data_IF_199662086828
#
_entry.id   IF_199662086828
#
_cell.length_a   1.000
_cell.length_b   1.000
_cell.length_c   1.000
_cell.angle_alpha   90.00
_cell.angle_beta   90.00
_cell.angle_gamma   90.00
#
_symmetry.space_group_name_H-M   'P 1'
#
loop_
_entity.id
_entity.type
_entity.pdbx_description
1 polymer ?
#
# COMPACT_ATOMS: atom_id res chain seq x y z
N UNK A 1 11.34 3.23 -89.17
CA UNK A 1 11.29 2.18 -88.48
C UNK A 1 12.75 1.95 -87.14
N UNK A 2 12.46 0.98 -86.41
CA UNK A 2 13.34 0.54 -85.20
C UNK A 2 13.91 1.74 -84.41
N UNK A 3 12.91 1.98 -83.49
CA UNK A 3 13.52 2.11 -81.69
C UNK A 3 14.55 1.54 -81.09
N UNK A 4 15.56 2.17 -80.57
CA UNK A 4 16.51 1.95 -79.33
C UNK A 4 16.61 3.15 -78.15
N UNK A 5 15.97 2.94 -77.50
CA UNK A 5 16.18 2.69 -75.85
C UNK A 5 17.28 3.35 -75.43
N UNK A 6 17.77 4.25 -74.41
CA UNK A 6 17.85 4.00 -73.18
C UNK A 6 17.21 5.17 -72.22
N UNK A 7 16.84 4.96 -71.18
CA UNK A 7 15.95 5.60 -69.72
C UNK A 7 17.01 5.76 -68.73
N UNK A 8 16.43 6.43 -67.72
CA UNK A 8 17.12 6.59 -66.34
C UNK A 8 18.26 7.40 -66.29
N UNK A 9 17.73 8.60 -66.20
CA UNK A 9 18.82 9.37 -64.47
C UNK A 9 17.25 9.95 -63.75
N UNK A 10 16.93 9.03 -62.67
CA UNK A 10 16.10 9.49 -61.13
C UNK A 10 17.11 9.57 -60.57
N UNK A 11 16.83 10.79 -59.63
CA UNK A 11 17.91 11.32 -58.84
C UNK A 11 17.31 10.85 -57.70
N UNK A 12 18.01 9.73 -57.23
CA UNK A 12 18.00 9.40 -55.82
C UNK A 12 18.31 10.38 -54.55
N UNK A 13 17.49 11.05 -54.30
CA UNK A 13 18.41 11.63 -52.99
C UNK A 13 18.12 10.72 -51.75
N UNK A 14 19.57 10.09 -51.27
CA UNK A 14 19.62 9.69 -49.95
C UNK A 14 19.42 11.20 -48.69
N UNK A 15 18.00 10.87 -48.69
CA UNK A 15 18.14 11.68 -47.27
C UNK A 15 17.29 10.45 -46.31
N UNK A 16 17.70 10.36 -44.83
CA UNK A 16 17.63 9.58 -43.76
C UNK A 16 18.25 8.36 -43.18
N UNK A 17 19.31 8.76 -43.13
CA UNK A 17 19.77 7.75 -41.87
C UNK A 17 20.45 8.43 -40.97
N UNK A 18 19.36 9.00 -40.15
CA UNK A 18 19.63 9.53 -38.75
C UNK A 18 18.51 9.22 -37.95
N UNK A 19 19.52 7.54 -37.58
CA UNK A 19 18.48 7.02 -36.39
C UNK A 19 19.32 7.73 -35.19
N UNK A 20 18.81 8.80 -34.96
CA UNK A 20 18.28 9.26 -33.78
C UNK A 20 18.16 8.75 -32.25
N UNK A 21 19.37 8.03 -31.90
CA UNK A 21 19.00 7.34 -30.28
C UNK A 21 18.00 8.25 -29.59
N UNK A 22 17.02 7.37 -29.80
CA UNK A 22 15.87 7.78 -28.80
C UNK A 22 16.63 8.32 -27.25
N UNK A 23 16.81 8.95 -26.63
CA UNK A 23 17.12 8.89 -25.45
C UNK A 23 16.50 8.65 -24.48
N UNK A 24 15.76 7.12 -24.38
CA UNK A 24 15.48 6.79 -22.87
C UNK A 24 15.70 7.10 -22.33
N UNK A 25 15.20 8.33 -21.45
CA UNK A 25 14.82 8.95 -20.56
C UNK A 25 14.69 8.44 -19.31
N UNK A 26 15.88 7.86 -18.47
CA UNK A 26 15.64 6.93 -17.35
C UNK A 26 14.43 8.05 -16.55
N UNK A 27 13.59 7.45 -15.95
CA UNK A 27 12.34 8.86 -15.45
C UNK A 27 13.75 8.86 -13.92
N UNK A 28 14.90 9.89 -13.71
CA UNK A 28 15.51 10.33 -12.99
C UNK A 28 14.76 11.13 -12.26
N UNK A 29 13.21 10.44 -11.82
CA UNK A 29 12.80 11.22 -11.05
C UNK A 29 13.31 11.26 -9.46
N UNK A 30 14.20 12.59 -9.28
CA UNK A 30 14.64 12.55 -7.87
C UNK A 30 13.30 12.33 -6.85
N UNK A 31 12.17 11.81 -6.63
CA UNK A 31 11.20 11.24 -5.92
C UNK A 31 12.01 11.08 -4.55
N UNK A 32 11.60 12.15 -3.42
CA UNK A 32 12.37 11.97 -1.97
C UNK A 32 11.58 10.50 -1.96
N UNK A 33 13.10 9.82 -1.56
CA UNK A 33 13.16 8.25 -1.88
C UNK A 33 11.58 7.93 -0.87
N UNK A 34 10.76 6.79 -1.01
CA UNK A 34 9.88 5.92 -0.30
C UNK A 34 11.02 5.14 0.53
N UNK A 35 11.30 5.81 1.65
CA UNK A 35 11.90 5.03 2.88
C UNK A 35 11.31 4.00 3.75
N UNK A 36 10.40 3.36 3.34
CA UNK A 36 9.75 2.11 3.76
C UNK A 36 10.70 0.85 4.73
N UNK A 37 11.97 0.67 3.61
CA UNK A 37 12.87 -0.22 3.93
C UNK A 37 13.31 -0.41 5.16
N UNK A 38 13.18 1.10 6.28
CA UNK A 38 13.45 1.05 7.43
C UNK A 38 12.63 0.24 8.40
N UNK A 39 11.78 -0.05 7.88
CA UNK A 39 10.10 -1.12 8.44
C UNK A 39 10.65 -2.43 8.28
N UNK A 40 11.56 -2.80 7.65
CA UNK A 40 11.60 -4.39 7.90
C UNK A 40 11.46 -5.09 9.00
N UNK A 41 12.23 -4.51 10.07
CA UNK A 41 11.98 -4.44 11.90
C UNK A 41 11.96 -3.71 12.59
N UNK A 42 10.66 -4.01 13.26
CA UNK A 42 10.74 -2.58 14.44
C UNK A 42 11.60 -2.71 15.27
N UNK A 43 12.09 -2.08 16.54
CA UNK A 43 12.71 -2.30 17.45
C UNK A 43 11.86 -3.16 18.33
N UNK A 44 12.24 -3.64 19.09
CA UNK A 44 11.63 -4.44 20.51
C UNK A 44 11.16 -3.60 21.34
N UNK A 45 11.44 -2.48 21.76
CA UNK A 45 10.84 -1.13 22.59
C UNK A 45 9.00 -0.75 21.82
N UNK A 46 9.04 -0.69 20.23
CA UNK A 46 8.05 -0.12 19.75
C UNK A 46 7.51 -1.58 19.50
N UNK A 47 7.64 -2.83 19.61
CA UNK A 47 6.56 -4.21 19.39
C UNK A 47 5.75 -4.00 21.24
N UNK A 48 6.80 -3.95 21.79
CA UNK A 48 6.39 -4.08 23.03
C UNK A 48 5.18 -2.96 23.21
N UNK A 49 5.38 -2.01 23.01
CA UNK A 49 4.40 -0.59 23.32
C UNK A 49 3.38 -1.38 22.10
N UNK A 50 3.15 -1.50 21.58
CA UNK A 50 2.55 -2.31 20.58
C UNK A 50 1.42 -3.32 21.10
N UNK A 51 2.62 -4.20 21.81
CA UNK A 51 1.88 -6.07 22.58
C UNK A 51 0.92 -4.80 23.70
N UNK A 52 1.41 -4.41 24.92
CA UNK A 52 0.76 -3.14 25.47
C UNK A 52 -0.82 -2.74 25.09
N UNK A 53 -0.34 -2.09 23.97
CA UNK A 53 -2.11 -0.96 23.51
C UNK A 53 -2.61 -2.25 22.73
N UNK A 54 -2.38 -3.06 22.46
CA UNK A 54 -3.36 -4.75 21.46
C UNK A 54 -3.87 -4.90 23.06
N UNK A 55 -3.38 -5.49 24.02
CA UNK A 55 -3.98 -6.22 25.51
C UNK A 55 -4.62 -5.06 25.82
N UNK A 56 -4.51 -3.57 26.11
CA UNK A 56 -5.56 -2.87 26.65
C UNK A 56 -6.70 -2.37 25.89
N UNK A 57 -6.58 -2.65 24.41
CA UNK A 57 -7.75 -2.42 23.46
C UNK A 57 -8.17 -3.85 23.81
N UNK A 58 -7.63 -5.20 23.77
CA UNK A 58 -8.70 -6.34 23.66
C UNK A 58 -9.52 -6.21 25.64
N UNK A 59 -9.04 -5.87 26.54
CA UNK A 59 -9.60 -5.73 27.72
C UNK A 59 -10.33 -5.06 27.46
N UNK A 60 -10.48 -3.87 26.84
CA UNK A 60 -11.45 -2.84 26.72
C UNK A 60 -12.41 -3.55 25.89
N UNK A 61 -12.31 -3.94 24.66
CA UNK A 61 -13.48 -4.49 24.37
C UNK A 61 -13.88 -6.10 24.42
N UNK A 62 -13.46 -6.61 26.00
CA UNK A 62 -14.70 -7.68 26.78
C UNK A 62 -15.65 -7.54 26.95
N UNK A 63 -16.00 -6.49 27.35
CA UNK A 63 -17.49 -6.18 28.05
C UNK A 63 -18.63 -5.58 26.49
N UNK A 64 -17.86 -5.88 25.25
CA UNK A 64 -19.26 -5.25 24.17
C UNK A 64 -19.21 -6.70 22.98
N UNK A 65 -19.96 -6.21 22.73
CA UNK A 65 -20.62 -7.21 21.67
C UNK A 65 -20.32 -6.67 20.50
N UNK A 66 -18.64 -7.36 19.74
CA UNK A 66 -18.51 -6.73 18.36
C UNK A 66 -18.76 -7.46 17.42
N UNK A 67 -19.93 -8.06 17.32
CA UNK A 67 -20.33 -9.11 16.13
C UNK A 67 -19.99 -8.08 14.52
N UNK A 68 -19.31 -8.63 13.65
CA UNK A 68 -19.05 -7.94 12.51
C UNK A 68 -20.06 -8.92 11.32
N UNK A 69 -20.75 -8.03 10.54
CA UNK A 69 -21.75 -8.47 9.37
C UNK A 69 -20.32 -8.88 8.45
N UNK A 70 -19.32 -8.58 8.22
CA UNK A 70 -18.40 -8.68 7.32
C UNK A 70 -17.12 -8.96 7.76
N UNK A 71 -16.34 -9.57 8.02
CA UNK A 71 -14.52 -9.65 7.90
C UNK A 71 -14.26 -8.61 7.26
N UNK A 72 -13.35 -7.66 7.60
CA UNK A 72 -12.90 -6.37 7.32
C UNK A 72 -11.23 -7.15 6.71
N UNK A 73 -11.05 -7.57 7.95
CA UNK A 73 -9.48 -8.28 7.98
C UNK A 73 -9.26 -9.54 7.69
N UNK A 74 -9.75 -10.17 6.60
CA UNK A 74 -9.71 -11.70 6.69
C UNK A 74 -8.77 -12.76 6.58
N UNK A 75 -8.52 -13.39 7.78
CA UNK A 75 -6.98 -14.45 7.89
C UNK A 75 -6.31 -14.87 7.20
N UNK A 76 -6.58 -15.52 5.83
CA UNK A 76 -6.28 -15.92 4.72
C UNK A 76 -5.78 -14.92 3.81
N UNK A 77 -5.95 -13.43 4.26
CA UNK A 77 -5.49 -12.67 3.45
C UNK A 77 -4.04 -12.29 3.46
N UNK A 78 -2.82 -12.34 2.71
CA UNK A 78 -1.75 -12.24 2.32
C UNK A 78 -1.44 -11.28 1.26
N UNK A 79 -0.26 -10.14 1.24
CA UNK A 79 -0.10 -9.24 0.33
C UNK A 79 1.15 -10.23 -0.34
N UNK A 80 1.44 -10.99 0.01
CA UNK A 80 2.00 -12.14 -1.23
C UNK A 80 1.32 -12.89 -2.22
N UNK A 81 0.24 -12.52 -2.53
CA UNK A 81 -0.96 -12.74 -3.25
C UNK A 81 -1.23 -11.56 -4.16
N UNK A 82 -0.16 -10.54 -4.27
CA UNK A 82 -0.77 -9.38 -4.71
C UNK A 82 0.63 -8.89 -5.50
N UNK A 83 0.24 -8.64 -6.28
CA UNK A 83 1.85 -7.52 -7.10
C UNK A 83 2.72 -6.42 -6.75
N UNK A 84 3.76 -6.75 -6.54
CA UNK A 84 4.67 -5.86 -5.79
C UNK A 84 3.96 -4.68 -6.03
N UNK A 85 4.09 -3.93 -6.76
CA UNK A 85 3.27 -2.21 -6.63
C UNK A 85 1.99 -2.03 -6.07
N UNK A 86 1.28 -3.29 -5.74
CA UNK A 86 -0.03 -3.17 -5.18
C UNK A 86 -0.33 -3.21 -3.60
N UNK A 87 1.18 -3.65 -3.49
CA UNK A 87 1.24 -3.88 -1.80
C UNK A 87 1.21 -3.05 -0.99
N UNK A 88 1.89 -1.83 -1.58
CA UNK A 88 2.02 -0.29 -0.74
C UNK A 88 0.19 -0.18 -0.80
N UNK A 89 -0.30 0.12 -1.76
CA UNK A 89 -1.98 0.19 -1.21
C UNK A 89 -2.73 -0.11 -1.00
N UNK A 90 -2.71 -1.78 -0.87
CA UNK A 90 -3.54 -2.44 -0.12
C UNK A 90 -2.86 -2.16 1.55
N UNK A 91 -1.48 -2.17 1.46
CA UNK A 91 -1.04 -1.95 3.53
C UNK A 91 -1.40 -0.38 3.88
N UNK A 92 -1.35 0.51 2.67
CA UNK A 92 -2.05 1.93 3.09
C UNK A 92 -3.41 2.56 3.62
N UNK A 93 -4.49 1.32 2.67
CA UNK A 93 -5.72 1.96 3.13
C UNK A 93 -5.90 0.93 4.24
N UNK A 94 -5.39 -0.08 4.57
CA UNK A 94 -5.62 -0.97 6.31
C UNK A 94 -5.12 0.10 7.30
N UNK A 95 -3.79 0.80 7.08
CA UNK A 95 -3.09 1.04 8.10
C UNK A 95 -4.11 2.59 8.26
N UNK A 96 -4.84 3.05 7.22
CA UNK A 96 -5.51 4.32 7.44
C UNK A 96 -6.71 4.18 7.90
N UNK A 97 -7.49 3.21 7.52
CA UNK A 97 -8.21 2.57 8.40
C UNK A 97 -7.98 2.20 10.18
N UNK A 98 -6.83 1.43 10.00
CA UNK A 98 -6.65 1.44 11.81
C UNK A 98 -6.12 2.49 12.65
N UNK A 99 -5.69 3.65 12.20
CA UNK A 99 -5.50 4.61 12.36
C UNK A 99 -6.79 5.38 12.66
N UNK A 100 -7.67 5.71 11.80
CA UNK A 100 -9.10 6.64 11.86
C UNK A 100 -9.51 5.31 13.27
N UNK A 101 -10.12 4.09 13.49
CA UNK A 101 -10.38 3.85 14.77
C UNK A 101 -9.62 3.99 15.74
N UNK A 102 -8.47 3.59 16.03
CA UNK A 102 -7.45 3.66 16.83
C UNK A 102 -7.57 5.40 17.48
N UNK A 103 -7.33 6.14 16.36
CA UNK A 103 -7.54 7.57 17.08
C UNK A 103 -8.68 8.09 17.56
N UNK A 104 -10.17 7.62 17.51
CA UNK A 104 -11.23 7.77 18.14
C UNK A 104 -11.21 6.98 19.44
N UNK A 105 -10.44 6.20 20.03
CA UNK A 105 -10.42 5.15 20.61
C UNK A 105 -9.17 6.06 21.58
N UNK A 106 -8.43 6.57 21.25
CA UNK A 106 -7.31 7.04 22.03
C UNK A 106 -8.37 8.60 22.80
N UNK A 107 -9.27 8.95 22.40
CA UNK A 107 -10.24 9.83 22.98
C UNK A 107 -10.55 9.60 24.21
N UNK A 108 -10.68 8.41 24.61
CA UNK A 108 -10.73 7.77 26.06
C UNK A 108 -9.91 7.55 26.94
N UNK A 109 -9.68 7.11 27.82
CA UNK A 109 -8.95 6.57 29.31
C UNK A 109 -7.39 5.69 27.97
N UNK A 110 -7.81 5.23 27.16
CA UNK A 110 -6.79 4.04 26.12
C UNK A 110 -6.29 5.19 26.02
N UNK A 111 -5.95 6.84 26.02
CA UNK A 111 -5.06 7.68 25.25
C UNK A 111 -3.92 7.63 25.26
N UNK A 112 -3.17 7.41 26.69
CA UNK A 112 -2.39 6.73 27.56
C UNK A 112 -1.65 6.31 26.80
N UNK A 113 -1.93 4.88 26.73
CA UNK A 113 -1.76 3.63 26.22
C UNK A 113 -1.46 3.22 24.74
N UNK A 114 -2.12 4.46 24.14
CA UNK A 114 -2.16 4.35 22.59
C UNK A 114 -1.16 5.34 21.92
N UNK A 115 -0.93 6.32 22.93
CA UNK A 115 0.09 7.98 22.41
C UNK A 115 1.38 7.44 21.38
N UNK A 116 2.28 6.38 22.09
CA UNK A 116 2.88 5.89 21.43
C UNK A 116 2.92 4.85 20.04
N UNK A 117 2.34 3.91 20.39
CA UNK A 117 1.48 2.93 19.33
C UNK A 117 1.03 3.87 17.63
N UNK A 118 0.23 5.16 18.21
CA UNK A 118 -0.27 5.99 17.12
C UNK A 118 0.55 7.05 16.35
N UNK A 119 1.82 7.45 17.45
CA UNK A 119 2.51 7.68 16.69
C UNK A 119 3.54 7.46 15.80
N UNK A 120 4.06 5.94 16.14
CA UNK A 120 4.79 5.41 15.18
C UNK A 120 4.04 4.27 13.91
N UNK A 121 2.36 4.45 13.84
CA UNK A 121 1.48 4.02 13.20
C UNK A 121 1.42 5.34 12.30
N UNK A 122 1.71 6.70 12.47
CA UNK A 122 1.35 7.74 11.76
C UNK A 122 2.68 7.66 10.95
N UNK A 123 3.86 7.77 12.13
CA UNK A 123 5.04 7.52 11.35
C UNK A 123 5.00 6.58 9.65
N UNK A 124 4.67 5.42 9.70
CA UNK A 124 4.70 4.58 9.52
C UNK A 124 3.60 5.00 8.19
N UNK A 125 2.45 5.60 7.73
CA UNK A 125 1.35 5.89 7.06
C UNK A 125 2.09 7.05 6.28
N UNK A 126 2.88 7.70 7.04
CA UNK A 126 3.42 9.10 5.97
C UNK A 126 4.94 8.42 5.23
N UNK A 127 5.01 7.55 5.29
CA UNK A 127 6.34 6.90 4.78
C UNK A 127 5.74 6.00 3.31
N UNK A 128 4.58 5.41 3.79
CA UNK A 128 4.24 4.32 3.11
C UNK A 128 3.43 5.41 1.95
N UNK A 129 2.92 6.99 2.22
CA UNK A 129 2.23 7.27 1.44
C UNK A 129 3.19 7.54 0.36
N UNK A 130 4.26 7.90 0.61
CA UNK A 130 5.33 8.38 -0.28
C UNK A 130 6.07 7.18 -1.33
N UNK A 131 5.40 5.82 -0.73
CA UNK A 131 5.94 4.82 -1.82
C UNK A 131 4.63 4.46 -2.25
N UNK A 132 3.30 4.81 -2.16
CA UNK A 132 2.26 4.63 -2.82
C UNK A 132 2.25 5.78 -4.65
N UNK A 133 1.96 4.66 -5.60
CA UNK A 133 2.47 5.48 -6.71
C UNK A 133 0.75 6.55 -6.97
N UNK A 134 1.35 7.38 -6.90
CA UNK A 134 0.13 8.49 -7.96
C UNK A 134 -0.66 7.66 -8.56
N UNK A 135 -1.71 7.34 -8.62
CA UNK A 135 -2.53 6.00 -9.28
C UNK A 135 -3.20 6.95 -10.37
N UNK A 136 -2.69 6.31 -11.70
CA UNK A 136 -2.94 7.01 -13.00
C UNK A 136 -4.02 7.40 -13.54
N UNK A 137 -5.00 8.33 -13.48
CA UNK A 137 -6.02 8.28 -13.92
C UNK A 137 -6.35 7.26 -15.27
N UNK A 138 -5.24 7.37 -15.80
CA UNK A 138 -4.80 6.15 -16.67
C UNK A 138 -4.35 5.12 -17.06
N UNK A 139 -3.87 4.81 -15.29
CA UNK A 139 -3.25 3.30 -15.23
C UNK A 139 -3.88 2.16 -15.12
N UNK A 140 -3.22 1.17 -14.80
CA UNK A 140 -4.53 -0.34 -14.83
C UNK A 140 -4.96 -0.34 -13.51
N UNK A 141 -6.71 0.24 -13.46
CA UNK A 141 -7.33 0.62 -12.80
C UNK A 141 -7.04 -0.99 -11.92
N UNK A 142 -7.00 -0.56 -10.59
CA UNK A 142 -7.09 -1.93 -9.53
C UNK A 142 -7.98 -2.91 -9.67
N UNK A 143 -7.82 -4.17 -10.33
CA UNK A 143 -8.82 -5.04 -10.64
C UNK A 143 -8.44 -6.50 -9.81
N UNK A 144 -9.21 -7.36 -9.95
CA UNK A 144 -9.32 -8.35 -9.02
C UNK A 144 -9.02 -7.94 -7.71
N UNK A 145 -8.21 -8.92 -7.17
CA UNK A 145 -8.16 -9.16 -5.59
C UNK A 145 -7.97 -7.84 -4.69
N UNK A 146 -6.99 -6.73 -5.48
CA UNK A 146 -6.71 -5.36 -4.89
C UNK A 146 -7.94 -5.35 -4.68
N UNK A 147 -9.07 -5.15 -5.69
CA UNK A 147 -10.04 -4.22 -6.12
C UNK A 147 -11.16 -4.83 -4.59
N UNK A 148 -11.16 -6.17 -4.62
CA UNK A 148 -12.28 -6.32 -3.87
C UNK A 148 -11.92 -5.71 -2.11
N UNK A 149 -10.34 -6.05 -2.08
CA UNK A 149 -9.70 -6.00 -0.71
C UNK A 149 -10.32 -4.70 -0.31
N UNK A 150 -9.63 -3.58 -1.19
CA UNK A 150 -10.43 -2.15 -1.40
C UNK A 150 -11.91 -1.59 -1.03
N UNK A 151 -12.70 -2.21 -1.77
CA UNK A 151 -13.81 -2.12 -1.58
C UNK A 151 -14.51 -2.78 -0.15
N UNK A 152 -14.00 -4.15 0.19
CA UNK A 152 -14.34 -4.80 1.35
C UNK A 152 -13.92 -3.09 2.49
N UNK A 153 -12.69 -2.32 2.63
CA UNK A 153 -12.21 -1.58 3.37
C UNK A 153 -13.68 -0.35 3.34
N UNK A 154 -13.78 -0.04 2.26
CA UNK A 154 -14.98 1.19 1.80
C UNK A 154 -16.24 0.89 2.10
N UNK A 155 -16.61 -0.49 2.45
CA UNK A 155 -17.79 -0.90 3.35
C UNK A 155 -17.44 -0.79 4.94
N UNK A 156 -16.59 -0.43 5.55
CA UNK A 156 -16.33 -0.44 7.27
C UNK A 156 -16.96 0.16 7.55
N UNK A 157 -17.43 1.78 7.13
CA UNK A 157 -18.55 2.65 7.99
C UNK A 157 -19.65 2.08 8.07
N UNK A 158 -20.13 0.78 7.39
CA UNK A 158 -21.28 0.12 8.08
C UNK A 158 -21.46 -1.09 9.06
N UNK A 159 -20.04 -1.02 9.60
CA UNK A 159 -20.38 -2.33 10.48
C UNK A 159 -20.14 -1.02 11.63
N UNK A 160 -20.30 -2.03 12.82
CA UNK A 160 -20.74 -1.03 14.12
C UNK A 160 -19.43 -0.74 14.28
N UNK A 161 -19.42 0.42 15.72
CA UNK A 161 -17.93 0.89 16.11
C UNK A 161 -17.30 -0.63 16.78
N UNK A 162 -18.17 -0.95 17.77
CA UNK A 162 -17.62 -2.34 18.04
C UNK A 162 -16.49 -3.12 17.16
N UNK A 163 -17.41 -3.47 16.42
CA UNK A 163 -16.99 -4.41 14.86
C UNK A 163 -15.67 -4.05 14.57
N UNK A 164 -15.48 -2.51 14.27
CA UNK A 164 -14.52 -1.97 13.66
C UNK A 164 -13.37 -2.03 14.95
N UNK A 165 -13.19 -1.35 16.18
CA UNK A 165 -12.35 -1.63 17.36
C UNK A 165 -11.72 -3.16 17.49
N UNK A 166 -13.10 -4.13 17.28
CA UNK A 166 -11.95 -5.47 17.19
C UNK A 166 -11.59 -5.76 16.26
N UNK A 167 -12.08 -5.83 15.23
CA UNK A 167 -11.28 -5.92 13.73
C UNK A 167 -9.96 -5.46 13.54
N UNK A 168 -9.60 -3.98 13.68
CA UNK A 168 -8.23 -3.22 13.79
C UNK A 168 -7.55 -3.62 14.89
N UNK A 169 -7.50 -4.33 16.25
CA UNK A 169 -7.09 -5.09 17.12
C UNK A 169 -6.76 -6.29 16.56
N UNK A 170 -7.41 -7.20 16.58
CA UNK A 170 -6.89 -8.36 16.03
C UNK A 170 -6.20 -8.15 14.78
N UNK A 171 -6.24 -7.09 14.04
CA UNK A 171 -5.20 -6.85 12.97
C UNK A 171 -4.03 -6.42 13.45
N UNK A 172 -3.77 -6.05 14.25
CA UNK A 172 -2.76 -4.75 14.68
C UNK A 172 -1.17 -5.48 14.54
N UNK A 173 -1.01 -6.81 15.11
CA UNK A 173 0.36 -7.21 15.10
C UNK A 173 0.23 -7.90 13.80
N UNK A 174 -0.68 -8.55 13.05
CA UNK A 174 -0.56 -9.27 11.81
C UNK A 174 0.34 -7.85 10.49
N UNK A 175 -0.74 -6.71 10.77
CA UNK A 175 -0.49 -5.74 9.64
C UNK A 175 1.07 -4.69 10.48
N UNK A 176 1.89 -5.11 11.45
CA UNK A 176 2.99 -4.72 11.47
C UNK A 176 3.87 -5.64 11.36
N UNK A 177 3.69 -6.98 12.00
CA UNK A 177 4.80 -7.57 11.75
C UNK A 177 4.93 -8.58 10.43
N UNK A 178 3.80 -8.74 9.72
CA UNK A 178 3.98 -9.70 8.25
C UNK A 178 3.78 -8.36 7.30
N UNK A 179 2.51 -7.61 7.28
CA UNK A 179 2.27 -6.86 6.09
C UNK A 179 3.00 -5.72 5.86
N UNK A 180 3.63 -5.38 6.97
CA UNK A 180 4.63 -3.75 6.72
C UNK A 180 5.93 -4.28 6.43
N UNK A 181 6.59 -5.43 6.97
CA UNK A 181 7.48 -6.32 6.55
C UNK A 181 7.44 -6.55 5.38
N UNK A 182 6.20 -7.50 4.81
CA UNK A 182 6.11 -7.43 2.81
C UNK A 182 6.49 -6.22 2.22
N UNK A 183 5.60 -5.04 2.55
CA UNK A 183 5.77 -4.38 2.03
C UNK A 183 7.32 -3.78 1.64
N UNK A 184 8.38 -3.81 3.20
CA UNK A 184 9.18 -2.86 3.57
C UNK A 184 10.28 -4.10 3.01
N UNK A 185 10.30 -5.29 2.24
CA UNK A 185 10.86 -6.04 1.70
C UNK A 185 11.09 -5.87 0.21
N UNK A 186 10.33 -5.40 -0.02
CA UNK A 186 9.89 -5.26 -1.38
C UNK A 186 9.84 -6.57 -2.30
N UNK A 187 10.17 -6.67 -3.21
CA UNK A 187 10.25 -7.79 -4.52
C UNK A 187 11.08 -9.12 -3.19
N UNK A 188 11.71 -8.77 -2.09
CA UNK A 188 11.94 -10.11 -1.25
C UNK A 188 11.13 -10.61 -0.84
N UNK A 189 10.02 -10.25 -0.79
CA UNK A 189 8.79 -10.80 0.00
C UNK A 189 8.16 -12.01 -1.29
N UNK A 190 7.98 -13.26 -0.94
CA UNK A 190 7.91 -14.59 -1.33
C UNK A 190 6.82 -15.41 -0.33
#
# INVERSE_FOLDING_TARGET
MATAWVLVLVTLLLGLTGAGSVPTSKPTSTRRGCLISRFQSLSPRELEAIRKAKDALEEALLPKNWSCGSHLFPQARDLRLLQAWERPVALEAELALTLKVLGTMADSSLGVVLDQPLRLLRHVHSELQACVPALPTAGPRARGLLHHWLHRLQKAPKESQACLEASVTFNLLRLLKRDLKCVASGDMCV
#
